data_IF_150041561230
#
_entry.id   IF_150041561230
#
_cell.length_a   1.000
_cell.length_b   1.000
_cell.length_c   1.000
_cell.angle_alpha   90.00
_cell.angle_beta   90.00
_cell.angle_gamma   90.00
#
_symmetry.space_group_name_H-M   'P 1'
#
loop_
_entity.id
_entity.type
_entity.pdbx_description
1 polymer ?
#
# COMPACT_ATOMS: atom_id res chain seq x y z
N UNK A 1 5.62 -5.06 -6.02
CA UNK A 1 5.58 -5.54 -4.90
C UNK A 1 6.63 -6.06 -4.07
N UNK A 2 6.58 -7.36 -4.16
CA UNK A 2 7.39 -8.27 -3.25
C UNK A 2 8.90 -8.27 -3.65
N UNK A 3 9.38 -8.04 -4.77
CA UNK A 3 10.76 -7.32 -5.03
C UNK A 3 11.48 -6.30 -4.71
N UNK A 4 10.82 -5.53 -4.56
CA UNK A 4 11.15 -4.28 -3.38
C UNK A 4 11.26 -4.25 -2.13
N UNK A 5 9.78 -4.84 -2.03
CA UNK A 5 9.60 -5.28 -0.30
C UNK A 5 11.16 -5.90 0.22
N UNK A 6 11.31 -7.45 -0.47
CA UNK A 6 12.30 -8.23 -0.44
C UNK A 6 13.94 -7.53 -0.10
N UNK A 7 14.29 -7.00 -1.44
CA UNK A 7 15.63 -6.23 -1.23
C UNK A 7 15.60 -4.81 -1.54
N UNK A 8 16.16 -4.19 -0.62
CA UNK A 8 16.69 -2.72 0.12
C UNK A 8 17.98 -2.70 -0.33
N UNK A 9 18.24 -1.68 -0.84
CA UNK A 9 19.63 -1.10 -1.01
C UNK A 9 20.31 -0.54 0.20
N UNK A 10 19.54 -0.01 1.24
CA UNK A 10 20.06 0.83 2.05
C UNK A 10 20.11 -0.37 2.96
N UNK A 11 19.02 -0.49 3.32
CA UNK A 11 18.42 -1.42 4.68
C UNK A 11 18.69 -2.89 4.64
N UNK A 12 19.29 -3.33 3.40
CA UNK A 12 19.43 -4.78 3.21
C UNK A 12 17.93 -5.81 2.83
N UNK A 13 18.40 -7.13 2.88
CA UNK A 13 17.46 -7.44 2.64
C UNK A 13 16.48 -8.12 3.79
N UNK A 14 14.95 -8.09 3.44
CA UNK A 14 14.08 -8.10 4.47
C UNK A 14 14.02 -9.81 4.64
N UNK A 15 14.72 -10.54 5.86
CA UNK A 15 14.76 -11.52 6.30
C UNK A 15 13.49 -12.83 6.77
N UNK A 16 12.19 -12.11 6.47
CA UNK A 16 11.40 -13.01 6.59
C UNK A 16 10.64 -13.42 5.40
N UNK A 17 9.54 -13.85 5.37
CA UNK A 17 9.06 -14.74 4.18
C UNK A 17 7.92 -13.50 3.60
N UNK A 18 8.20 -13.19 2.00
CA UNK A 18 6.93 -12.15 1.40
C UNK A 18 6.70 -12.82 0.13
N UNK A 19 5.54 -13.32 -0.55
CA UNK A 19 5.32 -13.85 -1.89
C UNK A 19 4.42 -13.03 -2.19
N UNK A 20 3.31 -13.48 -3.40
CA UNK A 20 2.33 -13.21 -4.01
C UNK A 20 1.04 -14.12 -3.81
N UNK A 21 -0.01 -14.20 -3.84
CA UNK A 21 -0.95 -15.04 -3.68
C UNK A 21 -2.11 -14.28 -4.08
N UNK A 22 -2.68 -14.75 -5.46
CA UNK A 22 -3.76 -14.11 -5.47
C UNK A 22 -3.98 -12.81 -5.89
N UNK A 23 -3.32 -11.98 -6.35
CA UNK A 23 -3.03 -10.98 -6.50
C UNK A 23 -3.27 -10.22 -5.12
N UNK A 24 -2.64 -10.71 -4.23
CA UNK A 24 -2.71 -10.01 -2.60
C UNK A 24 -1.05 -9.94 -2.50
N UNK A 25 -0.26 -9.32 -1.61
CA UNK A 25 1.00 -9.21 -1.43
C UNK A 25 0.52 -9.91 -0.37
N UNK A 26 1.23 -11.24 0.15
CA UNK A 26 2.00 -11.69 1.79
C UNK A 26 3.11 -12.22 2.38
N UNK A 27 2.84 -11.49 3.83
CA UNK A 27 4.41 -10.76 4.27
C UNK A 27 4.26 -11.68 5.63
N UNK A 28 4.58 -12.77 5.69
CA UNK A 28 5.14 -13.69 7.41
C UNK A 28 3.70 -14.09 7.18
N UNK A 29 3.15 -14.69 6.21
CA UNK A 29 1.57 -14.72 6.26
C UNK A 29 -0.07 -14.34 6.14
N UNK A 30 0.86 -12.68 6.38
CA UNK A 30 -0.30 -12.20 6.46
C UNK A 30 -0.37 -11.35 5.24
N UNK A 31 -2.21 -11.49 4.69
CA UNK A 31 -2.53 -10.93 3.33
C UNK A 31 -2.98 -9.58 3.39
N UNK A 32 -1.98 -9.03 2.49
CA UNK A 32 -2.19 -7.49 2.03
C UNK A 32 -2.91 -7.05 0.73
N UNK A 33 -4.13 -6.31 0.55
CA UNK A 33 -4.63 -5.54 -0.19
C UNK A 33 -3.55 -5.08 -1.46
N UNK A 34 -3.67 -5.55 -2.38
CA UNK A 34 -2.91 -4.72 -3.46
C UNK A 34 -3.79 -4.02 -4.15
N UNK A 35 -3.33 -2.31 -4.78
CA UNK A 35 -4.47 -1.81 -5.88
C UNK A 35 -3.34 -1.37 -6.60
N UNK A 36 -3.60 -0.94 -7.83
CA UNK A 36 -3.51 -0.25 -9.27
C UNK A 36 -3.88 1.15 -9.65
N UNK A 37 -4.57 1.95 -8.87
CA UNK A 37 -5.29 3.04 -9.30
C UNK A 37 -4.35 4.32 -8.96
N UNK A 38 -5.17 5.22 -10.02
CA UNK A 38 -4.20 6.78 -10.32
C UNK A 38 -4.58 7.25 -9.39
N UNK A 39 -6.25 7.10 -9.25
CA UNK A 39 -7.06 8.24 -8.48
C UNK A 39 -7.25 7.65 -7.29
N UNK A 40 -7.08 8.11 -5.86
CA UNK A 40 -7.11 7.87 -4.55
C UNK A 40 -8.41 7.17 -4.34
N UNK A 41 -9.63 8.06 -4.80
CA UNK A 41 -10.87 8.19 -4.44
C UNK A 41 -11.36 6.55 -4.78
N UNK A 42 -10.87 6.02 -5.55
CA UNK A 42 -10.74 4.89 -6.32
C UNK A 42 -10.88 3.56 -5.81
N UNK A 43 -10.16 3.70 -4.98
CA UNK A 43 -9.55 2.60 -3.85
C UNK A 43 -10.39 2.68 -2.78
N UNK A 44 -11.13 1.02 -2.41
CA UNK A 44 -11.97 0.85 -1.65
C UNK A 44 -11.41 0.96 -0.39
N UNK A 45 -11.10 1.83 0.04
CA UNK A 45 -10.54 1.68 1.61
C UNK A 45 -11.49 1.33 2.45
N UNK A 46 -12.47 2.06 2.47
CA UNK A 46 -13.65 1.20 3.62
C UNK A 46 -13.73 -0.23 3.67
N UNK A 47 -14.14 -0.79 2.23
CA UNK A 47 -13.96 -2.38 2.06
C UNK A 47 -12.80 -3.26 3.15
N UNK A 48 -11.79 -2.94 2.73
CA UNK A 48 -10.17 -3.33 3.27
C UNK A 48 -9.98 -2.76 4.99
N UNK A 49 -11.02 -1.92 5.45
CA UNK A 49 -11.33 -1.76 6.62
C UNK A 49 -10.29 -0.99 7.11
N UNK A 50 -9.52 -0.13 5.99
CA UNK A 50 -8.42 1.02 6.60
C UNK A 50 -8.64 1.88 7.24
N UNK A 51 -8.31 2.14 8.21
CA UNK A 51 -8.85 3.24 9.61
C UNK A 51 -7.76 4.84 9.17
N UNK A 52 -6.86 4.14 8.61
CA UNK A 52 -5.57 5.76 8.18
C UNK A 52 -4.86 5.20 7.59
N UNK A 53 -5.23 6.13 6.23
CA UNK A 53 -4.16 6.49 4.73
C UNK A 53 -2.77 7.38 5.03
N UNK A 54 -1.82 6.37 4.42
CA UNK A 54 -0.64 7.17 4.68
C UNK A 54 -0.17 7.81 3.19
N UNK A 55 -0.79 8.89 3.08
CA UNK A 55 -0.17 9.46 1.86
C UNK A 55 1.68 9.33 1.47
N UNK A 56 2.05 8.30 0.73
CA UNK A 56 3.40 8.38 0.66
C UNK A 56 3.91 8.39 -1.42
N UNK A 57 3.12 9.38 -1.64
CA UNK A 57 3.27 9.76 -3.22
C UNK A 57 4.12 10.55 -3.48
N UNK A 58 3.99 12.01 -2.83
CA UNK A 58 4.67 12.82 -2.78
C UNK A 58 3.52 13.76 -3.53
N UNK A 59 2.65 13.81 -3.76
CA UNK A 59 1.64 14.46 -5.40
C UNK A 59 0.91 15.41 -4.21
N UNK A 60 0.05 14.79 -3.30
CA UNK A 60 -1.58 15.12 -2.76
C UNK A 60 -0.78 15.37 -1.07
N UNK A 61 0.17 16.61 -0.90
CA UNK A 61 1.21 17.73 0.09
C UNK A 61 0.29 18.42 0.77
N UNK A 62 -0.66 18.83 0.52
CA UNK A 62 -1.99 19.97 1.33
C UNK A 62 -3.10 19.16 1.60
N UNK A 63 -3.39 19.75 2.52
CA UNK A 63 -4.95 19.46 3.08
C UNK A 63 -5.58 19.13 2.41
N UNK A 64 -6.17 20.38 1.35
CA UNK A 64 -7.60 20.23 0.36
C UNK A 64 -7.12 18.70 -0.40
N UNK A 65 -5.58 18.74 -0.90
CA UNK A 65 -5.29 17.56 -1.84
C UNK A 65 -5.92 16.31 -0.84
N UNK A 66 -4.79 16.17 0.36
CA UNK A 66 -5.31 14.61 0.91
C UNK A 66 -6.31 14.29 0.88
N UNK A 67 -8.06 15.33 1.17
CA UNK A 67 -8.96 15.14 1.29
C UNK A 67 -9.73 14.30 0.83
N UNK A 68 -8.82 13.86 -0.65
CA UNK A 68 -9.58 13.27 -1.71
C UNK A 68 -8.91 11.08 -1.42
N UNK A 69 -8.10 11.01 -0.98
CA UNK A 69 -8.18 9.94 0.13
C UNK A 69 -8.91 9.71 1.16
N UNK A 70 -9.26 10.45 1.89
CA UNK A 70 -10.74 10.28 3.10
C UNK A 70 -12.04 10.43 2.53
N UNK A 71 -12.19 10.22 1.50
CA UNK A 71 -13.68 9.99 0.77
C UNK A 71 -14.32 8.79 -0.17
N UNK A 72 -13.50 7.73 0.67
CA UNK A 72 -14.12 6.35 0.14
C UNK A 72 -14.49 5.48 1.03
#
# INVERSE_FOLDING_TARGET
MVYMFKFDSTHGRFNGDVHEEGGMLVVNGRKIHVFQEMKPSVIPWGKVGAEYVVESTGVFTTIEKAHVLSQA
#
